data_IF_438553885688
#
_entry.id   IF_438553885688
#
_cell.length_a   1.000
_cell.length_b   1.000
_cell.length_c   1.000
_cell.angle_alpha   90.00
_cell.angle_beta   90.00
_cell.angle_gamma   90.00
#
_symmetry.space_group_name_H-M   'P 1'
#
loop_
_entity.id
_entity.type
_entity.pdbx_description
1 polymer ?
#
# COMPACT_ATOMS: atom_id res chain seq x y z
N UNK A 1 -27.47 2.61 -6.22
CA UNK A 1 -26.51 3.59 -5.66
C UNK A 1 -25.00 3.48 -6.39
N UNK A 2 -24.51 4.64 -6.90
CA UNK A 2 -23.75 5.16 -8.48
C UNK A 2 -22.60 5.15 -8.16
N UNK A 3 -21.47 4.04 -8.64
CA UNK A 3 -20.05 3.89 -8.19
C UNK A 3 -19.45 4.49 -9.19
N UNK A 4 -18.51 5.48 -8.72
CA UNK A 4 -17.54 5.78 -9.86
C UNK A 4 -16.93 5.26 -10.41
N UNK A 5 -16.68 3.82 -10.73
CA UNK A 5 -16.60 2.96 -11.61
C UNK A 5 -17.42 2.92 -13.21
N UNK A 6 -18.66 3.70 -13.04
CA UNK A 6 -19.83 4.02 -14.24
C UNK A 6 -19.67 5.54 -14.32
N UNK A 7 -18.70 6.14 -13.70
CA UNK A 7 -19.13 7.73 -13.68
C UNK A 7 -19.25 7.94 -15.67
N UNK A 8 -18.28 7.55 -16.35
CA UNK A 8 -18.55 7.78 -18.12
C UNK A 8 -20.03 7.36 -18.56
N UNK A 9 -20.44 6.42 -17.79
CA UNK A 9 -21.96 6.08 -18.39
C UNK A 9 -23.04 7.12 -17.75
N UNK A 10 -23.00 8.28 -16.71
CA UNK A 10 -23.68 9.41 -16.39
C UNK A 10 -22.98 10.43 -16.79
N UNK A 11 -21.36 10.68 -17.37
CA UNK A 11 -21.15 12.38 -17.89
C UNK A 11 -20.44 11.31 -18.80
N UNK A 12 -21.03 11.07 -20.20
CA UNK A 12 -20.31 10.56 -21.19
C UNK A 12 -18.58 11.65 -21.54
N UNK A 13 -18.84 13.42 -21.50
CA UNK A 13 -18.08 14.03 -21.41
C UNK A 13 -16.80 14.24 -20.31
N UNK A 14 -17.03 13.46 -19.82
CA UNK A 14 -16.17 14.12 -18.44
C UNK A 14 -14.76 13.36 -18.71
N UNK A 15 -13.76 14.38 -18.33
CA UNK A 15 -12.35 14.07 -18.29
C UNK A 15 -11.90 13.36 -16.93
N UNK A 16 -11.07 12.58 -18.02
CA UNK A 16 -9.95 11.53 -16.55
C UNK A 16 -9.06 11.87 -16.56
N UNK A 17 -8.51 12.29 -15.37
CA UNK A 17 -6.93 12.32 -15.28
C UNK A 17 -6.69 10.88 -14.23
N UNK A 18 -5.34 10.27 -14.78
CA UNK A 18 -4.70 9.08 -13.25
C UNK A 18 -3.64 9.86 -13.13
N UNK A 19 -3.35 10.07 -11.78
CA UNK A 19 -2.25 10.50 -11.08
C UNK A 19 -1.47 8.51 -11.06
N UNK A 20 -0.60 8.44 -11.55
CA UNK A 20 0.28 7.29 -11.10
C UNK A 20 1.07 6.89 -10.53
N UNK A 21 1.87 8.58 -10.11
CA UNK A 21 2.97 8.79 -9.17
C UNK A 21 2.81 8.59 -7.75
N UNK A 22 3.06 7.96 -6.94
CA UNK A 22 3.05 7.78 -5.53
C UNK A 22 4.55 7.93 -4.48
N UNK A 23 4.29 9.42 -4.15
CA UNK A 23 5.36 10.12 -3.60
C UNK A 23 5.33 9.57 -2.24
N UNK A 24 4.70 8.80 -1.40
CA UNK A 24 4.80 8.01 -0.27
C UNK A 24 5.93 7.10 -0.03
N UNK A 25 4.83 5.58 -0.76
CA UNK A 25 6.04 4.44 -0.66
C UNK A 25 6.94 3.86 -1.36
N UNK A 26 8.26 3.69 -0.60
CA UNK A 26 9.44 2.83 -1.90
C UNK A 26 8.90 1.87 -2.89
N UNK A 27 9.74 1.79 -3.68
CA UNK A 27 9.07 0.85 -4.88
C UNK A 27 8.41 -1.09 -4.49
N UNK A 28 9.14 -1.52 -3.94
CA UNK A 28 8.81 -2.89 -3.49
C UNK A 28 7.47 -2.99 -2.43
N UNK A 29 7.04 -1.54 -1.87
CA UNK A 29 5.81 -1.79 -1.17
C UNK A 29 4.61 -1.12 -2.34
N UNK A 30 4.77 -0.33 -3.23
CA UNK A 30 4.36 -0.11 -4.37
C UNK A 30 4.02 -0.68 -5.49
N UNK A 31 4.88 -2.14 -5.65
CA UNK A 31 4.61 -3.29 -6.78
C UNK A 31 4.07 -4.26 -5.94
N UNK A 32 4.39 -4.75 -4.75
CA UNK A 32 3.25 -5.48 -4.01
C UNK A 32 1.85 -4.83 -3.93
N UNK A 33 1.52 -3.55 -3.60
CA UNK A 33 0.17 -3.25 -4.18
C UNK A 33 -0.28 -3.23 -5.30
N UNK A 34 0.59 -2.86 -6.34
CA UNK A 34 0.16 -3.32 -7.79
C UNK A 34 0.13 -4.48 -8.14
N UNK A 35 0.79 -5.73 -7.44
CA UNK A 35 0.33 -6.90 -8.15
C UNK A 35 -0.94 -7.82 -7.09
N UNK A 36 -1.39 -7.12 -5.86
CA UNK A 36 -2.74 -7.33 -5.26
C UNK A 36 -3.65 -6.75 -5.52
N UNK A 37 -3.43 -5.93 -6.13
CA UNK A 37 -4.99 -5.01 -6.49
C UNK A 37 -5.37 -5.30 -8.38
N UNK A 38 -4.41 -5.80 -9.27
CA UNK A 38 -4.41 -6.73 -10.30
C UNK A 38 -5.33 -7.92 -10.02
N UNK A 39 -5.75 -8.75 -9.17
CA UNK A 39 -6.33 -9.31 -9.45
C UNK A 39 -8.11 -9.17 -9.12
N UNK A 40 -8.36 -7.93 -8.24
CA UNK A 40 -9.28 -7.05 -8.53
C UNK A 40 -10.34 -7.33 -9.72
N UNK A 41 -11.45 -8.14 -9.97
CA UNK A 41 -12.34 -7.62 -11.07
C UNK A 41 -12.87 -6.69 -11.32
N UNK A 42 -13.57 -5.61 -10.48
CA UNK A 42 -13.94 -4.44 -10.78
C UNK A 42 -13.02 -3.59 -10.86
N UNK A 43 -12.55 -3.00 -11.33
CA UNK A 43 -11.65 -2.07 -11.51
C UNK A 43 -11.15 -0.95 -12.33
N UNK A 44 -10.84 0.26 -12.20
CA UNK A 44 -10.15 1.17 -13.44
C UNK A 44 -8.39 1.08 -13.13
N UNK A 45 -8.25 0.15 -14.78
CA UNK A 45 -6.73 0.11 -14.56
C UNK A 45 -5.83 1.18 -14.36
N UNK A 46 -4.68 0.76 -13.57
CA UNK A 46 -3.82 1.88 -13.54
C UNK A 46 -2.51 1.89 -12.72
N UNK A 47 -1.59 1.75 -13.61
CA UNK A 47 -0.65 1.32 -12.89
C UNK A 47 0.31 2.39 -11.89
N UNK A 48 0.47 2.42 -10.49
CA UNK A 48 1.30 3.27 -9.69
C UNK A 48 3.22 2.92 -9.59
N UNK A 49 3.37 3.64 -9.89
CA UNK A 49 5.03 3.98 -9.92
C UNK A 49 5.45 4.93 -8.52
N UNK A 50 6.44 4.13 -7.85
CA UNK A 50 7.04 4.89 -6.61
C UNK A 50 7.84 6.34 -7.29
N UNK A 51 7.90 6.92 -6.98
CA UNK A 51 8.81 8.45 -6.99
C UNK A 51 9.99 7.93 -6.14
N UNK A 52 10.18 7.71 -4.88
CA UNK A 52 11.19 7.07 -4.33
C UNK A 52 12.36 6.18 -5.12
N UNK A 53 13.80 6.09 -4.96
CA UNK A 53 14.12 5.21 -5.89
C UNK A 53 14.73 4.17 -5.29
N UNK A 54 15.29 4.29 -3.85
CA UNK A 54 15.41 3.28 -2.42
C UNK A 54 14.63 2.08 -2.62
N UNK A 55 15.34 1.03 -2.74
CA UNK A 55 14.46 -0.68 -3.19
C UNK A 55 14.57 -1.18 -1.83
N UNK A 56 13.93 -2.29 -1.39
CA UNK A 56 14.26 -2.80 -0.12
C UNK A 56 13.30 -4.52 -0.41
N UNK A 57 13.38 -5.21 0.75
CA UNK A 57 12.34 -5.99 0.63
C UNK A 57 10.73 -5.98 2.12
N UNK A 58 10.01 -6.66 1.31
CA UNK A 58 8.92 -6.63 2.63
C UNK A 58 9.29 -8.07 3.44
N UNK A 59 9.50 -7.74 4.25
CA UNK A 59 9.19 -8.90 5.67
C UNK A 59 7.83 -9.01 5.93
N UNK A 60 7.81 -10.84 6.39
CA UNK A 60 7.03 -11.49 6.10
C UNK A 60 7.30 -12.30 7.47
N UNK A 61 6.47 -12.36 8.49
CA UNK A 61 7.20 -13.16 9.93
C UNK A 61 5.92 -14.50 9.73
N UNK A 62 6.16 -15.53 9.91
CA UNK A 62 5.26 -16.29 10.67
C UNK A 62 5.66 -16.67 11.76
N UNK A 63 4.12 -16.97 12.58
CA UNK A 63 4.41 -17.36 13.68
C UNK A 63 3.21 -18.66 14.52
N UNK A 64 3.39 -19.62 15.32
CA UNK A 64 2.78 -20.68 15.69
C UNK A 64 1.10 -20.45 16.60
N UNK A 65 1.20 -19.08 16.94
CA UNK A 65 -0.24 -18.77 17.89
C UNK A 65 0.10 -17.15 17.48
N UNK A 66 -1.50 -16.88 17.28
CA UNK A 66 -1.88 -15.22 17.75
C UNK A 66 -0.93 -14.80 18.82
N UNK A 67 -0.56 -15.48 20.00
CA UNK A 67 -0.05 -14.47 20.97
C UNK A 67 1.29 -14.75 20.97
N UNK A 68 2.07 -15.22 20.29
CA UNK A 68 3.22 -15.11 19.92
C UNK A 68 3.34 -14.78 18.67
N UNK A 69 2.37 -13.85 17.89
CA UNK A 69 3.16 -12.69 17.06
C UNK A 69 2.57 -11.46 17.47
N UNK A 70 1.75 -11.55 18.59
CA UNK A 70 1.20 -10.17 19.29
C UNK A 70 2.53 -9.94 20.38
N UNK A 71 3.32 -10.68 20.81
CA UNK A 71 4.08 -11.16 21.48
C UNK A 71 5.78 -9.75 20.93
N UNK A 72 5.67 -10.69 19.93
CA UNK A 72 7.06 -10.59 18.86
C UNK A 72 6.65 -8.88 18.09
N UNK A 73 5.15 -8.47 17.71
CA UNK A 73 5.10 -6.98 17.32
C UNK A 73 5.48 -6.32 18.30
N UNK A 74 5.20 -6.49 20.32
CA UNK A 74 5.43 -5.76 21.30
C UNK A 74 6.82 -5.32 20.88
N UNK A 75 7.62 -6.64 21.25
CA UNK A 75 9.03 -6.27 20.69
C UNK A 75 9.40 -5.51 19.72
N UNK A 76 9.15 -6.11 18.79
CA UNK A 76 9.30 -5.31 17.51
C UNK A 76 9.06 -3.54 17.75
N UNK A 77 8.07 -2.59 17.77
CA UNK A 77 7.82 -1.60 18.41
C UNK A 77 8.84 -1.02 19.38
N UNK A 78 8.76 -1.60 20.46
CA UNK A 78 9.80 -1.32 21.07
C UNK A 78 11.26 -0.78 21.37
N UNK A 79 11.48 -2.06 20.54
CA UNK A 79 12.68 -2.08 19.43
C UNK A 79 13.26 -0.85 18.48
N UNK A 80 12.24 -0.39 17.51
CA UNK A 80 12.24 0.62 16.96
C UNK A 80 11.79 1.83 17.85
N UNK A 81 10.91 1.56 18.96
CA UNK A 81 11.51 2.98 19.82
C UNK A 81 12.52 3.66 20.14
N UNK A 82 13.32 3.03 21.04
CA UNK A 82 14.45 2.70 21.28
C UNK A 82 15.85 3.07 20.41
N UNK A 83 15.36 2.63 18.98
CA UNK A 83 16.48 3.26 17.80
C UNK A 83 15.82 4.73 17.45
N UNK A 84 15.08 5.36 18.03
CA UNK A 84 14.88 6.96 17.48
C UNK A 84 14.15 6.34 16.14
N UNK A 85 13.73 5.64 15.84
CA UNK A 85 13.05 5.18 14.27
C UNK A 85 11.57 5.84 14.60
N UNK A 86 10.70 5.85 15.56
CA UNK A 86 9.78 6.13 16.02
C UNK A 86 9.86 7.96 16.45
N UNK A 87 9.12 8.92 15.72
CA UNK A 87 9.13 10.33 16.23
C UNK A 87 8.04 10.43 17.21
N UNK A 88 8.75 11.11 17.74
CA UNK A 88 7.53 11.81 19.10
C UNK A 88 6.10 12.66 18.32
N UNK A 89 5.08 12.29 18.48
CA UNK A 89 4.42 13.56 17.71
C UNK A 89 4.31 14.44 18.50
#
# INVERSE_FOLDING_TARGET
>A
MENFLNVKKYWPDIQMFKLQINYRSRPHIVNAGNYIIKNNLKQYNKDVHSHRKEDGKITVFCHNSDIDEAANIIDFIMKMKDKGKIQKL
#
